data_IF_899015432866
#
_entry.id   IF_899015432866
#
_cell.length_a   1.000
_cell.length_b   1.000
_cell.length_c   1.000
_cell.angle_alpha   90.00
_cell.angle_beta   90.00
_cell.angle_gamma   90.00
#
_symmetry.space_group_name_H-M   'P 1'
#
loop_
_entity.id
_entity.type
_entity.pdbx_description
1 polymer ?
#
# COMPACT_ATOMS: atom_id res chain seq x y z
N UNK A 1 20.93 1.55 -5.26
CA UNK A 1 19.92 1.62 -3.70
C UNK A 1 20.69 0.32 -3.82
N UNK A 2 21.29 0.16 -2.89
CA UNK A 2 20.70 -1.80 -2.13
C UNK A 2 19.11 -1.90 -1.91
N UNK A 3 18.83 -3.11 -2.57
CA UNK A 3 17.85 -3.67 -2.64
C UNK A 3 16.86 -2.60 -1.15
N UNK A 4 16.08 -2.61 -1.27
CA UNK A 4 14.82 -2.23 0.36
C UNK A 4 14.43 -3.70 0.65
N UNK A 5 15.01 -3.92 2.31
CA UNK A 5 15.16 -5.20 2.87
C UNK A 5 13.73 -6.29 3.41
N UNK A 6 12.51 -5.82 3.29
CA UNK A 6 11.18 -5.81 3.70
C UNK A 6 10.66 -6.18 2.40
N UNK A 7 9.87 -7.65 2.56
CA UNK A 7 9.34 -8.19 2.03
C UNK A 7 7.71 -7.54 2.02
N UNK A 8 7.30 -7.81 0.66
CA UNK A 8 5.84 -6.77 0.58
C UNK A 8 5.10 -7.97 -0.60
N UNK A 9 3.90 -8.07 -0.78
CA UNK A 9 3.23 -8.63 -1.68
C UNK A 9 2.25 -7.65 -2.17
N UNK A 10 2.11 -6.95 -3.36
CA UNK A 10 1.21 -6.12 -3.90
C UNK A 10 -0.10 -7.00 -3.98
N UNK A 11 -1.37 -7.11 -4.02
CA UNK A 11 -3.09 -7.26 -4.45
C UNK A 11 -3.33 -6.72 -5.14
N UNK A 12 -3.42 -6.73 -6.57
CA UNK A 12 -4.14 -6.17 -7.36
C UNK A 12 -5.21 -6.52 -7.52
N UNK A 13 -6.54 -6.18 -7.64
CA UNK A 13 -7.67 -6.04 -7.43
C UNK A 13 -8.04 -6.60 -9.17
N UNK A 14 -8.54 -7.46 -9.27
CA UNK A 14 -8.97 -8.22 -10.52
C UNK A 14 -10.50 -7.27 -10.47
N UNK A 15 -10.95 -7.38 -11.92
CA UNK A 15 -12.39 -7.21 -12.73
C UNK A 15 -13.32 -8.09 -12.18
N UNK A 16 -14.34 -7.84 -11.44
CA UNK A 16 -15.21 -9.10 -11.11
C UNK A 16 -15.78 -9.67 -12.70
N UNK A 17 -16.29 -11.02 -12.35
CA UNK A 17 -16.38 -11.96 -13.39
C UNK A 17 -17.89 -12.09 -13.11
N UNK A 18 -18.89 -11.99 -14.45
CA UNK A 18 -20.32 -12.31 -14.51
C UNK A 18 -20.26 -14.08 -14.85
N UNK A 19 -21.02 -14.55 -13.87
CA UNK A 19 -21.52 -15.90 -14.28
C UNK A 19 -22.46 -16.07 -14.93
N UNK A 20 -22.11 -17.02 -16.31
CA UNK A 20 -22.92 -16.85 -17.44
C UNK A 20 -24.48 -17.47 -17.56
N UNK A 21 -24.87 -18.37 -16.06
CA UNK A 21 -25.80 -18.96 -16.01
C UNK A 21 -26.83 -18.00 -15.07
N UNK A 22 -26.30 -17.21 -14.17
CA UNK A 22 -27.19 -16.36 -13.26
C UNK A 22 -26.86 -14.80 -14.16
N UNK A 23 -26.10 -14.45 -14.32
CA UNK A 23 -26.09 -12.71 -14.44
C UNK A 23 -25.49 -12.30 -13.75
N UNK A 24 -24.89 -12.69 -12.71
CA UNK A 24 -24.75 -12.44 -11.35
C UNK A 24 -23.42 -12.19 -11.29
N UNK A 25 -22.55 -10.80 -10.95
CA UNK A 25 -21.56 -10.47 -10.71
C UNK A 25 -21.06 -10.91 -9.63
N UNK A 26 -19.14 -11.98 -10.04
CA UNK A 26 -18.56 -12.07 -8.91
C UNK A 26 -17.59 -11.40 -7.98
N UNK A 27 -16.99 -11.52 -7.02
CA UNK A 27 -15.73 -10.75 -7.15
C UNK A 27 -14.89 -11.55 -7.32
N UNK A 28 -13.49 -11.29 -7.71
CA UNK A 28 -12.41 -12.30 -7.82
C UNK A 28 -11.02 -11.89 -6.75
N UNK A 29 -10.93 -12.78 -6.20
CA UNK A 29 -9.38 -13.06 -5.93
C UNK A 29 -8.71 -11.74 -6.30
N UNK A 30 -7.67 -11.28 -5.46
CA UNK A 30 -7.10 -10.26 -6.08
C UNK A 30 -5.77 -11.23 -6.22
N UNK A 31 -4.83 -10.65 -7.68
CA UNK A 31 -3.52 -11.07 -8.02
C UNK A 31 -2.26 -10.72 -6.91
N UNK A 32 -1.64 -11.85 -6.36
CA UNK A 32 -0.88 -11.46 -5.42
C UNK A 32 0.76 -11.09 -6.02
N UNK A 33 1.70 -10.26 -6.00
CA UNK A 33 2.80 -9.54 -6.82
C UNK A 33 4.05 -9.61 -6.01
N UNK A 34 4.78 -10.35 -6.05
CA UNK A 34 5.67 -10.06 -4.72
C UNK A 34 6.41 -8.38 -5.02
N UNK A 35 6.52 -8.39 -4.17
CA UNK A 35 7.74 -6.53 -3.88
C UNK A 35 8.62 -5.89 -3.19
N UNK A 36 9.34 -5.73 -2.86
CA UNK A 36 10.31 -5.49 -1.99
C UNK A 36 10.34 -3.76 -1.50
N UNK A 37 10.36 -3.62 -0.18
CA UNK A 37 9.92 -1.94 0.15
C UNK A 37 10.62 -1.63 1.61
N UNK A 38 10.02 -0.72 2.04
CA UNK A 38 10.65 -0.36 3.15
C UNK A 38 9.45 0.92 3.60
N UNK A 39 8.47 0.28 4.17
CA UNK A 39 7.70 1.17 5.69
C UNK A 39 8.08 2.04 6.43
N UNK A 40 7.81 2.98 6.10
CA UNK A 40 8.50 4.27 7.00
C UNK A 40 7.11 4.91 7.50
N UNK A 41 7.14 4.82 9.00
CA UNK A 41 6.33 5.55 9.79
C UNK A 41 6.32 7.45 9.41
N UNK A 42 4.93 7.63 8.63
CA UNK A 42 4.70 9.28 8.32
C UNK A 42 5.07 9.77 9.31
N UNK A 43 6.09 10.75 9.72
CA UNK A 43 6.22 11.35 11.21
C UNK A 43 5.54 12.98 10.51
N UNK A 44 4.81 13.28 10.70
CA UNK A 44 3.58 14.41 11.19
C UNK A 44 4.11 15.39 12.18
N UNK A 45 4.44 16.23 11.87
CA UNK A 45 4.67 17.26 12.87
C UNK A 45 4.14 17.45 14.26
N UNK A 46 4.58 17.39 15.28
CA UNK A 46 4.56 17.64 16.73
C UNK A 46 2.49 18.35 16.71
N UNK A 47 2.65 19.43 16.20
CA UNK A 47 1.12 19.71 15.90
C UNK A 47 -0.13 18.92 15.36
N UNK A 48 0.31 17.61 14.64
CA UNK A 48 -0.17 16.70 13.76
C UNK A 48 -0.02 15.02 14.62
N UNK A 49 -0.35 15.20 15.62
CA UNK A 49 -0.52 13.73 17.28
C UNK A 49 -2.01 12.83 16.13
N UNK A 50 -2.50 14.12 16.29
CA UNK A 50 -4.09 13.38 15.63
C UNK A 50 -4.14 12.76 14.20
N UNK A 51 -3.17 13.04 13.17
CA UNK A 51 -2.88 12.59 12.30
C UNK A 51 -2.32 11.28 11.42
N UNK A 52 -1.66 10.66 12.69
CA UNK A 52 -0.79 9.42 12.26
C UNK A 52 -1.43 8.12 12.48
N UNK A 53 -2.07 8.38 13.48
CA UNK A 53 -3.11 7.35 14.05
C UNK A 53 -4.04 7.72 14.63
N UNK A 54 -5.25 7.85 13.83
CA UNK A 54 -6.68 8.13 14.26
C UNK A 54 -7.32 6.87 14.75
N UNK A 55 -7.87 7.23 15.61
CA UNK A 55 -8.71 6.43 16.72
C UNK A 55 -10.49 7.17 16.12
N UNK A 56 -11.17 6.62 15.65
CA UNK A 56 -12.31 6.62 14.75
C UNK A 56 -13.50 6.31 15.60
N UNK A 57 -13.47 5.10 16.60
CA UNK A 57 -14.19 4.55 17.01
C UNK A 57 -13.40 3.43 18.25
N UNK A 58 -14.13 3.58 19.59
CA UNK A 58 -13.26 2.75 20.51
C UNK A 58 -12.36 1.17 20.15
N UNK A 59 -11.12 1.17 20.32
CA UNK A 59 -10.23 0.17 20.13
C UNK A 59 -10.24 0.37 18.33
N UNK A 60 -10.29 0.98 17.71
CA UNK A 60 -10.46 0.73 16.19
C UNK A 60 -9.75 2.36 15.42
N UNK A 61 -8.42 1.85 15.30
CA UNK A 61 -7.00 2.70 14.99
C UNK A 61 -6.62 2.50 13.47
N UNK A 62 -6.76 3.99 13.15
CA UNK A 62 -6.51 4.01 11.76
C UNK A 62 -5.10 4.63 11.78
N UNK A 63 -4.15 4.08 11.41
CA UNK A 63 -2.87 4.72 10.78
C UNK A 63 -2.24 4.51 9.49
N UNK A 64 -1.38 6.05 9.33
CA UNK A 64 -1.01 6.05 7.94
C UNK A 64 0.56 5.92 7.99
N UNK A 65 0.61 5.35 6.84
CA UNK A 65 2.33 4.98 6.51
C UNK A 65 2.80 5.60 5.66
N UNK A 66 3.80 6.00 4.87
CA UNK A 66 4.86 5.94 3.65
C UNK A 66 5.56 4.60 3.51
N UNK A 67 5.20 3.73 2.42
CA UNK A 67 5.36 2.39 1.65
C UNK A 67 6.56 2.78 0.87
N UNK A 68 7.75 3.33 0.67
CA UNK A 68 8.95 2.64 -0.28
C UNK A 68 9.12 1.51 -0.94
N UNK A 69 9.06 1.77 -2.12
CA UNK A 69 8.99 0.72 -3.24
C UNK A 69 10.14 0.44 -4.17
N UNK A 70 10.63 -0.56 -4.46
CA UNK A 70 11.82 -0.82 -5.65
C UNK A 70 11.20 -0.60 -6.52
N UNK A 71 12.10 0.15 -7.79
CA UNK A 71 11.15 0.19 -8.89
C UNK A 71 10.95 -0.67 -9.79
N UNK A 72 11.81 -1.65 -9.64
CA UNK A 72 12.48 -2.94 -10.69
C UNK A 72 11.35 -3.61 -10.80
N UNK A 73 10.03 -3.52 -10.95
CA UNK A 73 8.73 -4.26 -11.23
C UNK A 73 8.50 -3.57 -12.17
N UNK A 74 7.41 -4.22 -13.14
CA UNK A 74 6.84 -3.26 -14.26
C UNK A 74 5.05 -3.39 -14.23
N UNK A 75 4.85 -3.07 -13.00
CA UNK A 75 3.72 -2.78 -12.20
C UNK A 75 3.30 -1.71 -11.35
N UNK A 76 3.00 -0.31 -12.23
CA UNK A 76 2.18 0.15 -11.03
C UNK A 76 1.45 0.47 -10.11
N UNK A 77 1.52 0.71 -8.85
CA UNK A 77 0.25 0.49 -7.59
C UNK A 77 -0.74 1.41 -8.04
N UNK A 78 -1.84 0.48 -8.02
CA UNK A 78 -3.28 2.19 -8.38
C UNK A 78 -3.68 2.32 -7.23
N UNK A 79 -4.45 3.07 -6.05
CA UNK A 79 -5.21 3.24 -5.52
C UNK A 79 -6.39 2.64 -4.84
N UNK A 80 -6.43 1.56 -5.96
CA UNK A 80 -7.45 0.24 -5.10
C UNK A 80 -6.61 -0.85 -4.66
N UNK A 81 -5.40 -0.83 -4.79
CA UNK A 81 -4.47 -1.90 -4.53
C UNK A 81 -4.18 -1.54 -3.08
N UNK A 82 -3.91 -3.18 -2.71
CA UNK A 82 -3.10 -2.94 -1.13
C UNK A 82 -2.26 -3.82 -1.02
N UNK A 83 -0.97 -3.40 -0.19
CA UNK A 83 0.33 -4.16 0.11
C UNK A 83 -0.45 -5.01 1.59
N UNK A 84 0.57 -6.26 1.19
CA UNK A 84 0.73 -7.34 2.49
C UNK A 84 1.97 -7.31 3.07
N UNK A 85 2.41 -7.16 3.74
CA UNK A 85 3.64 -7.51 4.46
C UNK A 85 3.65 -8.91 4.79
N UNK A 86 4.90 -9.30 5.43
CA UNK A 86 5.76 -10.55 5.39
C UNK A 86 4.43 -11.19 7.13
N UNK A 87 4.16 -10.47 7.91
CA UNK A 87 3.13 -10.38 8.96
C UNK A 87 1.82 -11.05 8.53
N UNK A 88 1.55 -10.85 6.95
CA UNK A 88 0.16 -10.85 6.88
C UNK A 88 -0.38 -9.67 6.98
N UNK A 89 -0.21 -8.88 7.42
CA UNK A 89 -0.89 -7.43 7.30
C UNK A 89 -1.22 -6.41 6.27
N UNK A 90 -2.27 -6.26 6.15
CA UNK A 90 -2.89 -5.57 4.93
C UNK A 90 -2.76 -4.06 4.79
N UNK A 91 -2.62 -3.09 4.03
CA UNK A 91 -2.36 -1.76 3.78
C UNK A 91 -2.74 -1.85 2.68
N UNK A 92 -3.84 -0.43 2.85
CA UNK A 92 -4.56 0.09 1.55
C UNK A 92 -3.72 1.07 1.20
N UNK A 93 -3.67 1.51 0.00
CA UNK A 93 -3.02 2.26 -0.71
C UNK A 93 -3.78 3.97 -0.95
N UNK A 94 -3.13 4.53 -0.14
CA UNK A 94 -3.45 6.14 -0.36
C UNK A 94 -3.59 6.74 -1.47
N UNK A 95 -4.36 7.44 -2.35
CA UNK A 95 -3.87 8.10 -3.58
C UNK A 95 -3.14 7.54 -4.55
N UNK A 96 -2.24 8.34 -5.61
CA UNK A 96 -1.81 7.79 -6.42
C UNK A 96 -0.05 7.45 -5.87
N UNK A 97 0.06 6.23 -6.21
CA UNK A 97 1.63 6.29 -5.53
C UNK A 97 2.95 7.37 -6.84
N UNK A 98 3.70 7.51 -6.39
CA UNK A 98 4.55 8.86 -7.11
C UNK A 98 6.44 7.94 -6.98
N UNK A 99 6.54 7.88 -8.34
CA UNK A 99 7.90 7.62 -8.62
C UNK A 99 8.86 9.34 -8.20
N UNK A 100 9.94 8.80 -7.54
CA UNK A 100 10.89 9.20 -7.19
C UNK A 100 12.06 9.29 -7.66
N UNK A 101 13.28 10.33 -8.34
CA UNK A 101 14.09 10.02 -9.00
C UNK A 101 15.26 11.16 -7.91
N UNK A 102 16.75 10.41 -7.94
CA UNK A 102 17.85 11.05 -7.30
C UNK A 102 18.16 12.15 -7.45
N UNK A 103 17.85 12.66 -9.21
CA UNK A 103 18.33 14.11 -9.63
C UNK A 103 17.08 14.40 -10.67
N UNK A 104 17.02 15.49 -10.47
CA UNK A 104 16.10 16.23 -11.58
C UNK A 104 16.45 15.87 -12.71
N UNK A 105 15.85 15.20 -14.03
CA UNK A 105 16.11 14.80 -15.07
C UNK A 105 16.91 13.21 -15.40
N UNK A 106 17.09 12.59 -14.28
CA UNK A 106 17.69 11.19 -14.54
C UNK A 106 16.66 10.47 -14.84
N UNK A 107 16.65 9.68 -15.74
CA UNK A 107 15.66 8.65 -16.20
C UNK A 107 15.58 7.36 -15.51
N UNK A 108 16.22 6.93 -14.20
CA UNK A 108 16.47 6.10 -13.55
C UNK A 108 14.95 6.54 -12.34
N UNK A 109 14.68 5.86 -12.18
CA UNK A 109 13.10 5.44 -11.00
C UNK A 109 14.26 5.29 -9.34
N UNK A 110 14.72 6.10 -8.84
CA UNK A 110 15.35 5.64 -7.57
C UNK A 110 14.04 4.71 -6.30
N UNK A 111 13.41 5.06 -6.07
CA UNK A 111 11.97 4.59 -5.31
C UNK A 111 11.04 4.98 -5.57
N UNK A 112 9.55 3.99 -5.60
CA UNK A 112 7.95 4.24 -5.95
C UNK A 112 7.74 4.43 -4.54
N UNK A 113 7.04 6.29 -3.81
CA UNK A 113 6.50 6.47 -3.06
C UNK A 113 5.37 6.31 -2.87
N UNK A 114 4.42 5.13 -2.14
CA UNK A 114 2.90 5.00 -1.53
C UNK A 114 2.67 5.96 -0.19
N UNK A 115 1.70 6.53 -0.58
CA UNK A 115 0.95 6.68 1.09
C UNK A 115 -0.06 5.25 1.43
N UNK A 116 0.39 5.24 2.58
CA UNK A 116 -0.48 3.57 2.73
C UNK A 116 -1.22 3.76 4.10
N UNK A 117 -2.16 2.83 4.11
CA UNK A 117 -2.98 2.72 5.59
C UNK A 117 -3.27 1.71 5.99
N UNK A 118 -3.40 1.45 7.13
CA UNK A 118 -3.05 0.15 8.22
C UNK A 118 -4.75 0.41 8.90
N UNK A 119 -5.36 -0.47 9.19
CA UNK A 119 -6.65 -0.45 10.23
C UNK A 119 -6.31 -1.40 10.91
N UNK A 120 -6.66 -1.37 12.04
CA UNK A 120 -6.02 -2.19 13.34
C UNK A 120 -7.89 -1.90 14.00
N UNK A 121 -8.36 -3.32 14.42
CA UNK A 121 -9.21 -3.65 15.52
C UNK A 121 -8.25 -3.82 16.78
N UNK A 122 -8.14 -2.95 17.59
CA UNK A 122 -7.72 -3.68 18.80
C UNK A 122 -8.58 -3.98 19.75
N UNK A 123 -8.65 -5.40 19.79
CA UNK A 123 -9.69 -5.50 20.90
C UNK A 123 -8.89 -5.83 22.42
N UNK A 124 -9.45 -4.98 22.74
CA UNK A 124 -9.30 -4.77 24.36
C UNK A 124 -10.01 -6.23 24.94
#
# INVERSE_FOLDING_TARGET
MPKLPEKWTLLVDNPAVQDPSTGNWFPVSPTPIPWTGLLQQRQLSAASVDAGNTEFAPGHVVSSYVLLLDPGIPVMPGSKDRFRDEDGVVYQVEGKPRQRKKTRGSRRVTYIAANVRCVSDMKE
#
